data_IF_950067602028
#
_entry.id   IF_950067602028
#
_cell.length_a   1.000
_cell.length_b   1.000
_cell.length_c   1.000
_cell.angle_alpha   90.00
_cell.angle_beta   90.00
_cell.angle_gamma   90.00
#
_symmetry.space_group_name_H-M   'P 1'
#
loop_
_entity.id
_entity.type
_entity.pdbx_description
1 polymer ?
#
# COMPACT_ATOMS: atom_id res chain seq x y z
N UNK A 1 2.93 32.73 -5.97
CA UNK A 1 2.62 31.37 -6.33
C UNK A 1 2.27 30.49 -5.07
N UNK A 2 1.49 29.92 -4.65
CA UNK A 2 1.51 29.15 -3.85
C UNK A 2 1.35 27.62 -3.62
N UNK A 3 2.44 26.85 -3.72
CA UNK A 3 2.41 25.72 -3.49
C UNK A 3 1.60 24.95 -2.54
N UNK A 4 1.10 26.14 -2.10
CA UNK A 4 -0.23 25.47 0.01
C UNK A 4 -1.27 25.32 -0.53
N UNK A 5 -1.59 25.61 -1.78
CA UNK A 5 -3.38 25.04 -2.03
C UNK A 5 -4.02 23.54 -2.46
N UNK A 6 -2.74 22.85 -2.69
CA UNK A 6 -2.66 21.15 -3.40
C UNK A 6 -3.15 20.18 -2.40
N UNK A 7 -3.25 20.37 -0.86
CA UNK A 7 -3.32 19.61 -0.09
C UNK A 7 -4.88 19.96 0.70
N UNK A 8 -6.02 20.37 -0.37
CA UNK A 8 -7.77 20.75 0.63
C UNK A 8 -7.99 19.48 -0.25
N UNK A 9 -8.42 18.99 0.94
CA UNK A 9 -9.11 17.79 0.92
C UNK A 9 -8.87 16.43 0.68
N UNK A 10 -8.35 15.61 1.76
CA UNK A 10 -8.15 14.02 1.24
C UNK A 10 -9.47 13.83 0.80
N UNK A 11 -9.00 12.97 -0.40
CA UNK A 11 -10.31 12.57 -1.22
C UNK A 11 -11.02 11.07 -0.45
N UNK A 12 -12.34 11.01 -0.40
CA UNK A 12 -12.98 10.23 0.22
C UNK A 12 -13.13 8.58 0.34
N UNK A 13 -12.19 8.45 -1.22
CA UNK A 13 -11.49 7.27 -1.97
C UNK A 13 -10.61 6.51 -0.75
N UNK A 14 -9.22 7.75 -0.15
CA UNK A 14 -8.63 7.37 0.23
C UNK A 14 -8.76 7.27 1.48
N UNK A 15 -10.08 8.05 2.04
CA UNK A 15 -10.14 8.29 3.74
C UNK A 15 -11.06 6.66 3.97
N UNK A 16 -11.61 6.09 2.73
CA UNK A 16 -12.25 4.90 2.78
C UNK A 16 -11.56 3.87 2.83
N UNK A 17 -10.39 3.76 1.97
CA UNK A 17 -9.23 2.57 1.70
C UNK A 17 -8.42 2.72 3.05
N UNK A 18 -8.37 3.96 3.93
CA UNK A 18 -7.53 3.75 4.87
C UNK A 18 -8.46 2.89 6.53
N UNK A 19 -10.13 2.88 5.84
CA UNK A 19 -10.79 2.62 6.91
C UNK A 19 -10.80 1.00 6.96
N UNK A 20 -10.69 0.52 5.31
CA UNK A 20 -10.83 -0.88 4.76
C UNK A 20 -9.77 -1.62 5.02
N UNK A 21 -8.84 -1.09 4.99
CA UNK A 21 -7.21 -1.40 5.71
C UNK A 21 -7.04 -1.77 6.84
N UNK A 22 -7.73 -0.95 7.81
CA UNK A 22 -7.63 -0.84 9.04
C UNK A 22 -8.78 -2.30 9.80
N UNK A 23 -9.97 -2.61 8.67
CA UNK A 23 -10.88 -3.14 9.25
C UNK A 23 -10.75 -4.55 8.81
N UNK A 24 -9.78 -4.65 7.54
CA UNK A 24 -9.68 -5.92 6.83
C UNK A 24 -8.45 -6.38 7.23
N UNK A 25 -7.48 -5.43 8.13
CA UNK A 25 -5.84 -5.64 8.44
C UNK A 25 -5.43 -7.09 8.45
N UNK A 26 -6.27 -8.12 9.60
CA UNK A 26 -5.54 -9.55 9.66
C UNK A 26 -5.78 -9.81 8.23
N UNK A 27 -7.11 -10.14 7.49
CA UNK A 27 -7.35 -10.62 5.94
C UNK A 27 -5.99 -10.31 4.64
N UNK A 28 -5.84 -8.81 5.04
CA UNK A 28 -4.50 -8.32 4.65
C UNK A 28 -3.54 -9.08 5.12
N UNK A 29 -2.97 -9.36 5.73
CA UNK A 29 -1.52 -9.41 6.19
C UNK A 29 -1.30 -11.19 6.24
N UNK A 30 -2.51 -11.70 6.37
CA UNK A 30 -2.29 -13.22 6.29
C UNK A 30 -2.32 -13.67 4.62
N UNK A 31 -2.70 -12.53 4.01
CA UNK A 31 -2.67 -12.83 2.54
C UNK A 31 -1.48 -12.22 1.65
N UNK A 32 -0.96 -10.98 2.51
CA UNK A 32 0.47 -10.87 2.20
C UNK A 32 1.22 -11.76 2.49
N UNK A 33 1.51 -12.25 3.98
CA UNK A 33 2.69 -13.69 4.84
C UNK A 33 2.31 -14.68 3.76
N UNK A 34 1.38 -14.76 3.13
CA UNK A 34 1.06 -16.37 1.96
C UNK A 34 2.21 -15.69 0.57
N UNK A 35 2.09 -15.00 0.67
CA UNK A 35 3.12 -14.11 -0.82
C UNK A 35 4.34 -14.02 -0.37
N UNK A 36 4.27 -13.45 0.93
CA UNK A 36 5.73 -13.28 1.52
C UNK A 36 6.78 -14.98 1.84
N UNK A 37 5.70 -15.63 2.45
CA UNK A 37 6.20 -17.27 2.40
C UNK A 37 6.65 -18.24 0.99
N UNK A 38 5.80 -17.36 -0.26
CA UNK A 38 6.32 -17.81 -1.59
C UNK A 38 7.42 -17.33 -2.04
N UNK A 39 7.49 -15.89 -1.57
CA UNK A 39 9.10 -15.37 -2.10
C UNK A 39 10.05 -15.78 -1.41
N UNK A 40 9.82 -15.96 -0.16
CA UNK A 40 10.98 -16.62 0.53
C UNK A 40 11.50 -18.41 0.07
N UNK A 41 10.84 -18.88 -0.59
CA UNK A 41 10.84 -20.41 -1.09
C UNK A 41 11.57 -19.73 -2.54
N UNK A 42 12.04 -18.68 -3.30
CA UNK A 42 12.36 -18.08 -4.44
C UNK A 42 11.61 -18.41 -5.52
N UNK A 43 10.00 -18.24 -5.09
CA UNK A 43 9.01 -18.58 -6.00
C UNK A 43 8.87 -17.07 -7.05
N UNK A 44 8.28 -17.04 -8.05
CA UNK A 44 8.20 -15.69 -8.55
C UNK A 44 6.83 -15.03 -7.61
N UNK A 45 6.44 -14.29 -7.44
CA UNK A 45 4.89 -13.51 -7.35
C UNK A 45 3.85 -13.00 -7.47
N UNK A 46 5.11 -12.60 -9.12
CA UNK A 46 3.95 -11.49 -9.74
C UNK A 46 2.48 -12.64 -9.64
N UNK A 47 2.17 -13.09 -9.96
CA UNK A 47 0.45 -13.81 -10.24
C UNK A 47 0.37 -13.51 -8.89
N UNK A 48 0.54 -13.74 -7.73
CA UNK A 48 0.15 -13.37 -6.61
C UNK A 48 -0.12 -11.52 -6.06
N UNK A 49 0.97 -11.12 -6.40
CA UNK A 49 0.62 -9.66 -6.63
C UNK A 49 -0.30 -9.08 -7.25
N UNK A 50 -0.81 -9.61 -8.24
CA UNK A 50 -1.69 -9.45 -9.23
C UNK A 50 -2.89 -9.79 -8.84
N UNK A 51 -3.03 -10.95 -8.45
CA UNK A 51 -4.29 -11.38 -7.96
C UNK A 51 -4.77 -10.39 -6.35
N UNK A 52 -3.71 -10.29 -5.56
CA UNK A 52 -4.12 -9.32 -4.52
C UNK A 52 -4.49 -7.84 -5.05
N UNK A 53 -3.98 -7.27 -5.55
CA UNK A 53 -3.97 -6.09 -6.82
C UNK A 53 -6.01 -6.67 -7.29
N UNK A 54 -5.75 -6.99 -7.93
CA UNK A 54 -7.42 -7.04 -8.70
C UNK A 54 -8.79 -7.35 -7.64
N UNK A 55 -8.16 -7.94 -6.60
CA UNK A 55 -9.15 -8.31 -5.45
C UNK A 55 -9.09 -6.53 -4.48
N UNK A 56 -8.37 -5.55 -4.57
CA UNK A 56 -7.92 -4.70 -3.80
C UNK A 56 -7.08 -3.74 -4.10
N UNK A 57 -7.84 -3.57 -5.14
CA UNK A 57 -6.93 -1.89 -5.56
C UNK A 57 -6.51 -0.93 -5.07
N UNK A 58 -7.40 -0.37 -4.07
CA UNK A 58 -7.29 0.53 -3.08
C UNK A 58 -5.83 0.34 -2.12
N UNK A 59 -6.32 -0.84 -1.81
CA UNK A 59 -5.22 -1.59 -0.88
C UNK A 59 -4.21 -1.49 -1.24
N UNK A 60 -3.46 -2.00 -2.77
CA UNK A 60 -2.61 -2.37 -3.09
C UNK A 60 -1.80 -0.84 -3.30
N UNK A 61 -2.46 0.03 -3.66
CA UNK A 61 -2.36 1.71 -4.21
C UNK A 61 -1.78 2.18 -2.49
N UNK A 62 -2.55 1.84 -1.67
CA UNK A 62 -2.09 2.33 -0.49
C UNK A 62 -0.62 1.63 0.23
N UNK A 63 -0.27 0.55 -0.43
CA UNK A 63 0.83 -0.32 0.10
C UNK A 63 1.87 -0.01 -0.97
N UNK A 64 1.74 0.45 -2.21
CA UNK A 64 2.98 1.01 -2.95
C UNK A 64 3.33 2.22 -2.51
N UNK A 65 2.18 3.56 -1.84
CA UNK A 65 2.50 4.51 -1.65
C UNK A 65 3.68 4.67 -0.14
N UNK A 66 2.65 3.17 0.67
CA UNK A 66 3.90 2.89 1.96
C UNK A 66 5.30 2.89 1.71
N UNK A 67 5.92 2.31 0.54
CA UNK A 67 7.27 1.94 0.52
C UNK A 67 7.70 3.00 -1.14
N UNK A 68 6.90 3.56 -1.49
CA UNK A 68 7.45 4.46 -2.81
C UNK A 68 7.47 6.27 -2.24
N UNK A 69 6.08 6.29 -1.55
CA UNK A 69 5.40 7.51 -1.29
C UNK A 69 5.71 7.95 0.16
N UNK A 70 6.44 7.38 0.57
CA UNK A 70 6.44 7.39 2.43
C UNK A 70 6.37 9.38 3.01
N UNK A 71 6.74 9.79 2.48
CA UNK A 71 6.31 11.57 2.45
C UNK A 71 5.03 11.95 2.43
N UNK A 72 4.63 11.85 1.36
CA UNK A 72 3.59 12.45 0.80
C UNK A 72 2.21 11.59 1.37
N UNK A 73 2.44 10.13 1.47
CA UNK A 73 1.72 9.43 2.41
C UNK A 73 1.72 9.83 4.23
N UNK A 74 2.78 10.29 4.29
CA UNK A 74 3.02 10.79 5.92
C UNK A 74 1.52 12.36 5.76
N UNK A 75 2.21 12.94 4.89
CA UNK A 75 1.42 14.43 4.78
C UNK A 75 0.24 14.60 4.69
N UNK A 76 -0.34 13.09 4.00
CA UNK A 76 -2.06 13.00 3.97
C UNK A 76 -2.16 12.22 5.01
N UNK A 77 -1.86 11.62 5.96
CA UNK A 77 -2.03 11.15 7.09
C UNK A 77 -2.16 11.77 8.03
N UNK A 78 -1.33 13.43 8.01
CA UNK A 78 -1.71 14.38 9.03
C UNK A 78 -2.58 14.78 8.63
N UNK A 79 -2.87 15.01 7.89
CA UNK A 79 -4.68 16.06 6.98
C UNK A 79 -5.37 15.69 7.27
N UNK A 80 -5.20 14.09 7.26
CA UNK A 80 -6.64 13.09 7.48
C UNK A 80 -6.80 13.18 8.64
N UNK A 81 -6.05 13.78 9.80
CA UNK A 81 -6.44 13.64 10.74
C UNK A 81 -6.46 11.55 11.47
N UNK A 82 -5.74 10.98 11.09
CA UNK A 82 -6.00 9.60 10.71
C UNK A 82 -5.12 9.46 12.40
N UNK A 83 -6.23 8.33 13.33
CA UNK A 83 -6.07 7.43 14.08
C UNK A 83 -4.35 6.72 14.41
N UNK A 84 -3.37 7.23 15.66
CA UNK A 84 -2.22 6.33 15.98
C UNK A 84 -2.56 4.51 15.66
N UNK A 85 -3.39 3.98 16.43
CA UNK A 85 -4.02 2.67 15.65
C UNK A 85 -3.65 2.41 14.39
N UNK A 86 -4.56 2.85 13.16
CA UNK A 86 -4.19 2.83 12.23
C UNK A 86 -2.97 3.09 11.81
N UNK A 87 -2.01 3.98 11.93
CA UNK A 87 -0.96 4.66 11.67
C UNK A 87 0.28 3.52 12.17
N UNK A 88 -0.29 2.73 13.35
CA UNK A 88 0.48 1.55 14.04
C UNK A 88 0.20 0.60 12.99
N UNK A 89 -0.64 0.04 12.21
CA UNK A 89 -1.21 -0.77 11.53
C UNK A 89 0.11 -0.67 10.15
N UNK A 90 -0.28 0.32 9.63
CA UNK A 90 0.37 0.66 8.68
C UNK A 90 1.99 0.54 8.40
N UNK A 91 2.48 1.17 10.33
CA UNK A 91 3.79 0.98 10.50
C UNK A 91 4.28 -0.57 10.12
N UNK A 92 3.57 -1.35 11.12
CA UNK A 92 3.12 -2.90 10.80
C UNK A 92 3.21 -3.85 9.88
N UNK A 93 2.66 -3.40 8.83
CA UNK A 93 2.75 -3.93 7.36
C UNK A 93 4.17 -3.22 6.95
N UNK A 94 4.58 -1.84 6.66
CA UNK A 94 5.64 -1.82 6.19
C UNK A 94 6.65 -2.75 6.71
N UNK A 95 7.02 -2.79 8.07
CA UNK A 95 8.14 -3.20 8.72
C UNK A 95 8.35 -5.03 8.41
N UNK A 96 6.98 -5.28 8.64
CA UNK A 96 6.85 -7.09 8.48
C UNK A 96 7.23 -7.29 7.12
N UNK A 97 6.72 -6.87 5.70
CA UNK A 97 6.67 -7.00 4.26
C UNK A 97 7.59 -6.58 4.23
N UNK A 98 8.84 -5.84 4.07
CA UNK A 98 9.67 -4.95 4.08
C UNK A 98 10.26 -5.95 2.64
N UNK A 99 10.77 -6.92 3.08
CA UNK A 99 11.14 -7.70 1.65
C UNK A 99 9.94 -8.01 0.56
N UNK A 100 9.44 -7.74 0.69
CA UNK A 100 8.64 -7.42 -0.57
C UNK A 100 8.51 -6.04 -1.40
N UNK A 101 9.37 -5.27 -0.86
CA UNK A 101 9.05 -3.59 -1.57
C UNK A 101 9.57 -3.44 -3.03
N UNK A 102 10.73 -4.50 -3.24
CA UNK A 102 11.10 -4.36 -4.34
C UNK A 102 10.40 -5.22 -5.44
N UNK A 103 9.72 -6.40 -5.19
CA UNK A 103 8.91 -6.80 -5.83
C UNK A 103 7.85 -6.30 -5.75
N UNK A 104 7.07 -5.38 -5.04
CA UNK A 104 6.02 -4.51 -5.44
C UNK A 104 6.20 -3.13 -6.39
N UNK A 105 7.39 -2.92 -6.76
CA UNK A 105 8.28 -1.67 -7.41
C UNK A 105 8.28 -2.50 -8.77
N UNK A 106 8.92 -3.78 -9.07
CA UNK A 106 9.15 -4.37 -10.05
C UNK A 106 7.92 -4.31 -10.66
N UNK A 107 6.36 -4.94 -10.13
CA UNK A 107 5.32 -5.13 -10.94
C UNK A 107 4.80 -4.02 -11.03
N UNK A 108 4.74 -2.84 -10.12
CA UNK A 108 3.92 -1.43 -10.48
C UNK A 108 4.84 -0.86 -11.65
N UNK A 109 6.32 -1.16 -11.82
CA UNK A 109 6.96 -0.76 -13.31
C UNK A 109 6.66 -1.64 -14.28
N UNK A 110 6.30 -3.41 -14.40
CA UNK A 110 6.26 -3.19 -15.16
C UNK A 110 4.29 -3.34 -15.94
N UNK A 111 3.99 -2.86 -14.74
CA UNK A 111 2.48 -3.02 -15.63
C UNK A 111 2.58 -1.33 -16.42
N UNK A 112 3.32 -0.01 -16.06
CA UNK A 112 3.37 1.09 -16.23
C UNK A 112 4.01 0.85 -18.11
N UNK A 113 5.16 -0.05 -18.51
CA UNK A 113 5.73 -0.08 -19.47
C UNK A 113 4.66 -1.13 -20.77
N UNK A 114 3.75 -1.98 -20.04
CA UNK A 114 2.51 -2.49 -20.54
C UNK A 114 1.24 -2.12 -21.08
N UNK A 115 1.34 -0.73 -20.67
CA UNK A 115 -0.08 0.22 -20.58
C UNK A 115 0.72 0.93 -21.70
N UNK A 116 1.65 1.48 -22.33
CA UNK A 116 1.86 2.03 -23.49
C UNK A 116 1.64 1.56 -25.18
#
# INVERSE_FOLDING_TARGET
>A
MPKEEKVKEVSRIFLKTLDDFYKESDAIFNECDAILANYKKGKNVTDDLSAFKAKRPGIFALIDDVYHKEVDLKEKLDVAGTREELRGKIREFKDRFADLADEIDLFVLAELDFSK
#
